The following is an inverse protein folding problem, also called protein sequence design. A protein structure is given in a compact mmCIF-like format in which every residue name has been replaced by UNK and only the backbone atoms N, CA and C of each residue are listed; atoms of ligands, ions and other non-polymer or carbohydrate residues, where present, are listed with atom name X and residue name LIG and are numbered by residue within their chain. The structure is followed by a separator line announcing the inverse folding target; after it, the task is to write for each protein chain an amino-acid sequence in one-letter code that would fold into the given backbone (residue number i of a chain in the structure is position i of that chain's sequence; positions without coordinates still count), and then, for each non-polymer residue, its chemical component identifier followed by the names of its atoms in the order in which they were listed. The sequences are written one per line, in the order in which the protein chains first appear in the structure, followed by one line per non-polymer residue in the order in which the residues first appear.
data_IF_229429314540
#
_entry.id   IF_229429314540
#
_cell.length_a   1.000
_cell.length_b   1.000
_cell.length_c   1.000
_cell.angle_alpha   90.00
_cell.angle_beta   90.00
_cell.angle_gamma   90.00
#
_symmetry.space_group_name_H-M   'P 1'
#
loop_
_entity.id
_entity.type
_entity.pdbx_description
1 polymer ?
#
# COMPACT_ATOMS: atom_id res chain seq x y z
N UNK A 1 1.36 -7.27 8.60
CA UNK A 1 1.95 -5.74 8.36
C UNK A 1 0.85 -5.17 7.17
N UNK A 2 1.21 -4.02 6.72
CA UNK A 2 0.00 -3.41 5.86
C UNK A 2 1.17 -2.30 4.78
N UNK A 3 1.13 -2.63 3.45
CA UNK A 3 2.14 -1.34 3.11
C UNK A 3 1.23 -1.06 2.30
N UNK A 4 1.65 0.00 2.63
CA UNK A 4 0.48 1.40 2.11
C UNK A 4 1.29 2.24 0.84
N UNK A 5 0.73 2.75 -0.16
CA UNK A 5 1.28 3.18 -1.41
C UNK A 5 0.13 4.65 -1.72
N UNK A 6 0.51 5.54 -1.95
CA UNK A 6 0.02 6.70 -2.46
C UNK A 6 0.31 6.91 -4.07
N UNK A 7 -0.59 6.58 -5.05
CA UNK A 7 0.10 6.48 -6.65
C UNK A 7 -1.03 8.29 -7.41
N UNK A 8 -0.06 8.75 -8.02
CA UNK A 8 -1.21 9.81 -8.85
C UNK A 8 -0.70 9.47 -9.96
N UNK A 9 -2.14 10.31 -10.75
CA UNK A 9 -2.67 10.33 -12.14
C UNK A 9 -1.58 9.57 -13.31
N UNK A 10 -0.50 9.98 -12.75
CA UNK A 10 0.93 9.63 -13.72
C UNK A 10 1.30 8.20 -13.20
N UNK A 11 1.00 7.06 -14.07
CA UNK A 11 1.10 5.84 -13.56
C UNK A 11 2.62 5.43 -14.14
N UNK A 12 3.40 6.15 -15.13
CA UNK A 12 4.76 6.05 -15.30
C UNK A 12 5.68 6.61 -14.22
N UNK A 13 5.12 7.22 -13.19
CA UNK A 13 6.36 7.62 -11.96
C UNK A 13 6.48 6.60 -10.71
N UNK A 14 5.28 5.91 -10.89
CA UNK A 14 5.15 4.88 -9.66
C UNK A 14 4.48 5.61 -8.06
N UNK A 15 4.90 5.31 -7.22
CA UNK A 15 3.99 5.96 -6.12
C UNK A 15 4.59 6.82 -5.31
N UNK A 16 4.33 8.01 -5.39
CA UNK A 16 4.59 8.80 -4.53
C UNK A 16 5.33 9.36 -2.80
N UNK A 17 4.04 8.30 -2.59
CA UNK A 17 4.51 8.48 -0.67
C UNK A 17 4.27 6.10 -0.44
N UNK A 18 5.24 6.16 0.19
CA UNK A 18 4.98 4.73 0.90
C UNK A 18 5.43 4.33 2.14
N UNK A 19 4.64 3.63 2.91
CA UNK A 19 4.58 3.38 4.01
C UNK A 19 4.47 1.62 4.66
N UNK A 20 4.89 1.85 5.56
CA UNK A 20 4.09 0.24 6.18
C UNK A 20 3.96 0.44 7.74
N UNK A 21 2.51 -0.42 8.18
CA UNK A 21 1.87 -0.04 9.53
C UNK A 21 1.64 -1.53 10.03
N UNK A 22 1.54 -1.35 11.32
CA UNK A 22 0.65 -3.07 11.60
C UNK A 22 -1.01 -2.99 11.64
N UNK A 23 -1.65 -2.11 11.60
CA UNK A 23 -3.13 -1.99 12.09
C UNK A 23 -3.91 -1.26 10.18
N UNK A 24 -4.63 -1.74 9.99
CA UNK A 24 -5.57 -1.83 8.19
C UNK A 24 -6.00 -0.28 8.83
N UNK A 25 -6.32 -0.20 9.76
CA UNK A 25 -7.12 0.89 9.78
C UNK A 25 -6.27 2.26 9.76
N UNK A 26 -5.19 2.15 10.57
CA UNK A 26 -4.40 3.22 10.34
C UNK A 26 -3.77 3.11 9.12
N UNK A 27 -3.46 2.59 8.04
CA UNK A 27 -3.21 3.01 7.24
C UNK A 27 -4.13 3.39 6.29
N UNK A 28 -5.40 2.87 6.10
CA UNK A 28 -6.56 3.77 5.69
C UNK A 28 -6.31 5.51 5.86
N UNK A 29 -6.34 5.10 7.16
CA UNK A 29 -6.57 6.81 7.96
C UNK A 29 -5.15 8.07 7.31
N UNK A 30 -4.32 7.37 7.06
CA UNK A 30 -2.99 7.88 6.45
C UNK A 30 -3.36 8.54 5.15
N UNK A 31 -3.90 7.02 4.20
CA UNK A 31 -4.14 7.73 2.78
C UNK A 31 -5.30 8.16 2.61
N UNK A 32 -6.44 8.80 2.95
CA UNK A 32 -7.48 9.07 2.51
C UNK A 32 -7.69 10.58 2.90
N UNK A 33 -6.47 11.31 3.43
CA UNK A 33 -7.02 12.62 3.16
C UNK A 33 -5.89 12.81 1.78
N UNK A 34 -5.03 12.71 1.46
CA UNK A 34 -4.61 13.00 0.25
C UNK A 34 -5.08 12.36 -0.97
N UNK A 35 -5.90 11.06 -0.91
CA UNK A 35 -6.89 11.18 -2.33
C UNK A 35 -8.19 11.77 -1.74
N UNK A 36 -8.80 11.99 -0.61
CA UNK A 36 -9.88 12.88 -0.42
C UNK A 36 -9.75 14.18 -0.79
N UNK A 37 -8.45 15.07 -0.90
CA UNK A 37 -8.02 16.31 -1.24
C UNK A 37 -7.96 15.99 -2.65
N UNK A 38 -7.57 15.48 -3.61
CA UNK A 38 -7.61 14.88 -4.97
C UNK A 38 -5.88 14.73 -5.52
N UNK A 39 -4.94 15.03 -3.92
CA UNK A 39 -3.42 14.66 -3.76
C UNK A 39 -2.86 13.61 -4.69
N UNK A 40 -3.59 12.75 -4.35
CA UNK A 40 -3.49 11.38 -5.06
C UNK A 40 -4.89 10.66 -5.66
N UNK A 41 -4.54 9.79 -7.14
CA UNK A 41 -5.00 9.81 -7.94
C UNK A 41 -6.04 8.53 -7.04
N UNK A 42 -5.14 7.59 -6.88
CA UNK A 42 -5.74 6.33 -5.82
C UNK A 42 -4.75 5.57 -4.32
N UNK A 43 -5.28 5.10 -3.56
CA UNK A 43 -4.37 4.62 -2.92
C UNK A 43 -4.65 2.89 -2.79
N UNK A 44 -2.80 2.34 -2.50
CA UNK A 44 -3.13 0.90 -2.33
C UNK A 44 -2.40 0.79 -1.04
N UNK A 45 -3.15 -0.37 -0.54
CA UNK A 45 -2.64 -1.13 0.83
C UNK A 45 -2.60 -2.71 0.44
N UNK A 46 -1.40 -3.14 0.81
CA UNK A 46 -1.39 -4.54 0.86
C UNK A 46 -1.16 -5.24 2.48
N UNK A 47 -1.61 -6.35 2.10
CA UNK A 47 -1.41 -7.13 3.59
C UNK A 47 0.00 -7.54 3.31
N UNK A 48 1.08 -7.46 3.92
CA UNK A 48 2.17 -8.57 3.79
C UNK A 48 2.70 -8.75 4.86
N UNK A 49 3.66 -9.58 4.82
CA UNK A 49 4.63 -10.52 5.68
C UNK A 49 6.09 -10.32 5.49
N UNK A 50 6.75 -9.33 6.67
CA UNK A 50 8.31 -10.00 6.75
C UNK A 50 8.83 -11.18 6.24
N UNK A 51 9.47 -11.32 5.16
CA UNK A 51 10.58 -12.21 4.77
C UNK A 51 12.11 -12.11 5.22
N UNK A 52 12.79 -13.28 5.71
CA UNK A 52 13.99 -13.10 4.53
C UNK A 52 14.42 -14.01 3.78
N UNK A 53 15.28 -13.52 3.32
CA UNK A 53 15.65 -14.50 1.34
C UNK A 53 16.65 -15.72 2.36
N UNK A 54 16.36 -16.50 1.39
CA UNK A 54 17.23 -17.87 1.77
C UNK A 54 18.86 -17.63 2.45
N UNK A 55 19.36 -16.47 1.89
CA UNK A 55 21.21 -16.53 2.24
C UNK A 55 21.06 -15.40 3.35
N UNK A 56 19.91 -15.08 3.77
CA UNK A 56 19.94 -14.25 5.38
C UNK A 56 20.35 -13.00 5.18
N UNK A 57 20.76 -12.47 3.50
CA UNK A 57 21.11 -11.15 3.19
C UNK A 57 20.71 -10.04 3.61
N UNK A 58 19.31 -10.35 3.02
CA UNK A 58 18.69 -9.03 2.55
C UNK A 58 16.87 -9.79 3.47
N UNK A 59 16.09 -8.75 3.41
CA UNK A 59 15.07 -8.65 3.88
C UNK A 59 13.74 -8.33 2.90
N UNK A 60 12.72 -8.65 2.82
CA UNK A 60 11.19 -7.97 2.25
C UNK A 60 10.40 -8.28 2.76
N UNK A 61 9.36 -7.85 2.10
CA UNK A 61 8.21 -7.55 2.08
C UNK A 61 7.18 -8.78 1.36
N UNK A 62 6.17 -9.72 1.42
CA UNK A 62 5.93 -10.41 0.80
C UNK A 62 4.49 -10.20 1.12
N UNK A 63 3.74 -9.87 -0.37
CA UNK A 63 1.95 -10.45 -0.71
C UNK A 63 1.55 -11.33 -0.05
N UNK A 64 0.05 -10.84 0.65
CA UNK A 64 0.32 -12.43 1.47
C UNK A 64 -1.09 -12.67 0.00
N UNK A 65 -1.48 -11.60 -0.57
CA UNK A 65 -2.78 -12.06 -1.40
C UNK A 65 -3.84 -10.88 -1.04
N UNK A 66 -3.85 -10.31 -0.16
CA UNK A 66 -4.99 -9.34 0.07
C UNK A 66 -4.59 -7.96 0.38
N UNK A 67 -5.40 -7.32 -0.41
CA UNK A 67 -5.31 -5.74 -0.98
C UNK A 67 -6.45 -4.90 -0.73
N UNK A 68 -6.20 -3.50 -0.67
CA UNK A 68 -7.45 -3.04 -0.29
C UNK A 68 -7.12 -1.64 -1.18
N UNK A 69 -7.92 -1.17 -3.00
CA UNK A 69 -8.07 0.11 -3.09
C UNK A 69 -9.20 1.04 -2.78
N UNK A 70 -8.53 1.95 -2.58
CA UNK A 70 -9.18 3.54 -2.07
C UNK A 70 -8.89 4.69 -3.25
N UNK A 71 -10.14 5.00 -3.45
CA UNK A 71 -10.58 6.01 -4.66
C UNK A 71 -11.64 7.09 -3.81
N UNK A 72 -11.20 8.40 -4.35
CA UNK A 72 -12.32 9.19 -4.19
C UNK A 72 -13.69 8.83 -4.74
N UNK A 73 -14.48 8.89 -4.02
CA UNK A 73 -16.18 9.08 -4.68
C UNK A 73 -16.23 10.60 -4.97
N UNK A 74 -17.43 10.61 -5.68
CA UNK A 74 -18.26 11.77 -6.18
C UNK A 74 -19.22 13.03 -4.71
N UNK A 75 -18.95 12.48 -3.72
CA UNK A 75 -19.21 12.94 -2.52
C UNK A 75 -17.69 13.48 -1.37
N UNK A 76 -16.84 13.24 -2.51
CA UNK A 76 -14.96 13.51 -1.51
C UNK A 76 -14.62 13.15 -0.88
N UNK A 77 -15.76 11.76 -0.59
CA UNK A 77 -14.91 10.50 0.44
C UNK A 77 -14.00 9.16 0.16
N UNK A 78 -13.61 8.45 0.62
CA UNK A 78 -12.86 7.81 0.20
C UNK A 78 -13.28 6.44 0.21
N UNK A 79 -13.81 5.53 -1.37
CA UNK A 79 -14.07 4.08 -1.22
C UNK A 79 -12.95 3.12 -1.12
N UNK A 80 -13.37 2.36 -0.35
CA UNK A 80 -11.94 1.44 -0.20
C UNK A 80 -12.90 -0.52 -0.49
N UNK A 81 -12.14 -0.67 -1.55
CA UNK A 81 -12.09 -2.25 -1.85
C UNK A 81 -11.64 -3.06 -2.02
N UNK A 82 -12.52 -4.34 -1.60
CA UNK A 82 -11.36 -5.10 -0.87
C UNK A 82 -10.89 -6.04 -2.27
N UNK A 83 -10.10 -6.63 -2.52
CA UNK A 83 -9.18 -7.52 -3.53
C UNK A 83 -8.48 -8.38 -3.15
N UNK A 84 -8.44 -9.72 -4.16
CA UNK A 84 -7.21 -10.45 -4.04
C UNK A 84 -6.75 -10.21 -4.63
N UNK A 85 -5.13 -10.78 -5.09
CA UNK A 85 -4.11 -10.79 -5.29
C UNK A 85 -3.25 -11.94 -5.40
N UNK A 86 -2.34 -12.18 -6.59
CA UNK A 86 -1.40 -13.39 -6.41
C UNK A 86 -0.67 -12.98 -5.24
N UNK A 87 -0.64 -14.14 -3.87
CA UNK A 87 -0.12 -14.28 -2.89
C UNK A 87 1.71 -14.57 -3.32
N UNK A 88 2.79 -13.95 -2.52
CA UNK A 88 4.02 -14.37 -2.82
C UNK A 88 4.81 -13.40 -3.97
N UNK A 89 4.61 -12.77 -4.64
CA UNK A 89 5.25 -12.34 -5.12
C UNK A 89 6.25 -11.02 -4.77
N UNK A 90 7.44 -10.83 -4.59
CA UNK A 90 8.30 -9.89 -3.81
C UNK A 90 8.33 -8.69 -4.26
N UNK A 91 7.70 -7.83 -3.97
CA UNK A 91 7.78 -6.40 -4.25
C UNK A 91 8.67 -5.34 -3.86
N UNK A 92 9.74 -5.30 -3.18
CA UNK A 92 10.03 -4.55 -2.27
C UNK A 92 11.52 -5.09 -1.68
N UNK A 93 12.58 -4.69 -2.75
CA UNK A 93 13.74 -5.79 -1.78
C UNK A 93 14.37 -4.84 -0.78
N UNK A 94 13.77 -3.98 0.08
CA UNK A 94 14.14 -2.88 1.12
C UNK A 94 13.04 -2.85 1.72
N UNK A 95 13.31 -3.10 3.63
CA UNK A 95 12.29 -2.79 4.42
C UNK A 95 11.71 -0.76 3.47
N UNK A 96 10.06 -1.27 4.19
CA UNK A 96 9.76 0.28 3.66
C UNK A 96 10.08 1.29 5.73
N UNK A 97 9.94 2.48 5.72
CA UNK A 97 10.25 3.09 7.00
C UNK A 97 8.81 2.81 7.36
N UNK A 98 8.77 2.32 8.68
CA UNK A 98 7.54 2.02 9.22
C UNK A 98 6.78 4.21 9.47
N UNK A 99 5.31 3.74 9.43
CA UNK A 99 4.47 4.91 9.74
C UNK A 99 3.77 4.86 10.86
#
# INVERSE_FOLDING_TARGET
MYCWELLSGDTSQGPFLLGVTGDLAEAMRLCEPPVREGRAFLAQIAAVRYAMLVDGMDSCYVRTGLHWIGRRTIHDRVRWEERDTEPGAVLLSRPLPLV
#
